data_IF_887107962849
#
_entry.id   IF_887107962849
#
_cell.length_a   1.000
_cell.length_b   1.000
_cell.length_c   1.000
_cell.angle_alpha   90.00
_cell.angle_beta   90.00
_cell.angle_gamma   90.00
#
_symmetry.space_group_name_H-M   'P 1'
#
loop_
_entity.id
_entity.type
_entity.pdbx_description
1 polymer ?
#
# COMPACT_ATOMS: atom_id res chain seq x y z
N UNK A 1 6.54 -21.35 18.26
CA UNK A 1 5.55 -22.35 17.47
C UNK A 1 5.06 -21.87 16.39
N UNK A 2 5.92 -20.29 15.86
CA UNK A 2 5.69 -19.87 14.81
C UNK A 2 6.70 -20.68 13.47
N UNK A 3 7.92 -21.69 13.63
CA UNK A 3 8.77 -21.60 13.16
C UNK A 3 8.86 -22.52 12.28
N UNK A 4 7.98 -23.43 12.17
CA UNK A 4 7.16 -24.41 11.38
C UNK A 4 5.66 -24.38 11.12
N UNK A 5 5.04 -23.82 9.97
CA UNK A 5 3.97 -23.08 9.42
C UNK A 5 4.22 -24.46 8.52
N UNK A 6 3.30 -25.73 8.20
CA UNK A 6 2.49 -26.43 7.78
C UNK A 6 1.66 -25.73 6.17
N UNK A 7 2.19 -25.58 5.15
CA UNK A 7 1.47 -25.05 4.11
C UNK A 7 0.78 -26.71 3.22
N UNK A 8 -0.37 -26.19 3.00
CA UNK A 8 -1.04 -27.32 1.72
C UNK A 8 -0.32 -27.51 0.57
N UNK A 9 -0.38 -28.96 0.68
CA UNK A 9 0.42 -29.73 -0.87
C UNK A 9 0.23 -28.26 -1.79
N UNK A 10 -1.19 -28.16 -2.53
CA UNK A 10 -1.48 -27.35 -3.27
C UNK A 10 -1.07 -26.12 -3.56
N UNK A 11 -0.97 -25.01 -2.51
CA UNK A 11 -0.49 -24.35 -1.89
C UNK A 11 1.10 -23.82 -2.33
N UNK A 12 1.62 -25.01 -1.52
CA UNK A 12 3.39 -25.01 -1.65
C UNK A 12 3.60 -25.17 -3.08
N UNK A 13 2.81 -26.19 -3.96
CA UNK A 13 3.50 -26.24 -5.04
C UNK A 13 3.30 -25.00 -5.86
N UNK A 14 2.62 -24.43 -5.70
CA UNK A 14 2.08 -22.61 -6.60
C UNK A 14 3.16 -22.00 -5.86
N UNK A 15 3.83 -22.25 -5.11
CA UNK A 15 4.65 -20.64 -4.45
C UNK A 15 5.67 -21.07 -4.85
N UNK A 16 6.47 -23.12 -5.17
CA UNK A 16 7.75 -23.04 -5.65
C UNK A 16 7.43 -22.78 -7.08
N UNK A 17 6.48 -23.24 -7.96
CA UNK A 17 6.29 -22.82 -9.58
C UNK A 17 6.18 -20.96 -9.60
N UNK A 18 5.90 -20.29 -8.66
CA UNK A 18 5.67 -19.00 -8.95
C UNK A 18 7.52 -18.29 -8.56
N UNK A 19 8.02 -18.99 -7.68
CA UNK A 19 9.64 -18.47 -7.18
C UNK A 19 10.54 -19.07 -7.64
N UNK A 20 10.26 -20.24 -8.82
CA UNK A 20 11.34 -21.12 -9.80
C UNK A 20 11.25 -19.51 -10.90
N UNK A 21 9.87 -19.62 -11.23
CA UNK A 21 9.48 -18.08 -12.85
C UNK A 21 10.74 -16.54 -11.93
N UNK A 22 10.60 -16.62 -10.93
CA UNK A 22 11.11 -15.22 -10.67
C UNK A 22 12.25 -14.95 -10.23
N UNK A 23 12.77 -16.20 -10.34
CA UNK A 23 14.49 -16.68 -9.81
C UNK A 23 14.44 -16.16 -8.23
N UNK A 24 13.63 -16.25 -7.24
CA UNK A 24 13.42 -16.26 -5.87
C UNK A 24 13.53 -17.61 -4.99
N UNK A 25 14.06 -17.33 -3.68
CA UNK A 25 13.08 -18.24 -2.58
C UNK A 25 12.22 -18.31 -2.68
N UNK A 26 11.61 -19.24 -2.33
CA UNK A 26 9.89 -19.43 -1.95
C UNK A 26 9.48 -18.61 -0.07
N UNK A 27 10.52 -18.85 0.70
CA UNK A 27 10.71 -18.97 2.06
C UNK A 27 10.47 -17.28 1.94
N UNK A 28 11.41 -16.62 1.00
CA UNK A 28 11.75 -15.25 0.57
C UNK A 28 10.02 -14.51 0.40
N UNK A 29 9.76 -15.13 -0.58
CA UNK A 29 8.02 -14.85 -0.95
C UNK A 29 7.29 -14.61 0.38
N UNK A 30 7.24 -15.94 1.27
CA UNK A 30 6.15 -16.12 1.87
C UNK A 30 6.62 -15.12 3.38
N UNK A 31 7.97 -14.53 3.87
CA UNK A 31 8.22 -13.44 3.93
C UNK A 31 7.89 -11.79 4.15
N UNK A 32 7.99 -12.05 2.68
CA UNK A 32 7.42 -10.31 2.29
C UNK A 32 6.39 -10.64 2.06
N UNK A 33 5.60 -11.29 1.77
CA UNK A 33 3.94 -11.03 1.78
C UNK A 33 3.38 -11.59 2.96
N UNK A 34 4.30 -12.16 4.39
CA UNK A 34 3.70 -11.85 5.32
C UNK A 34 4.06 -10.24 6.04
N UNK A 35 4.65 -9.91 5.72
CA UNK A 35 5.18 -8.42 6.19
C UNK A 35 4.42 -7.43 5.56
N UNK A 36 4.42 -7.36 4.19
CA UNK A 36 3.57 -6.70 3.46
C UNK A 36 1.86 -6.37 3.95
N UNK A 37 1.20 -7.76 4.33
CA UNK A 37 0.13 -7.95 4.69
C UNK A 37 0.21 -7.56 6.30
N UNK A 38 0.87 -7.32 7.17
CA UNK A 38 0.85 -7.06 8.48
C UNK A 38 1.27 -5.50 8.84
N UNK A 39 1.99 -4.85 7.80
CA UNK A 39 2.20 -3.88 7.77
C UNK A 39 0.86 -2.54 7.56
N UNK A 40 0.16 -3.27 6.20
CA UNK A 40 -0.98 -3.17 5.39
C UNK A 40 -1.93 -2.85 6.64
N UNK A 41 -1.73 -3.91 7.12
CA UNK A 41 -3.00 -3.99 8.19
C UNK A 41 -2.93 -3.09 9.59
N UNK A 42 -1.69 -3.04 9.75
CA UNK A 42 -1.52 -1.82 11.30
C UNK A 42 -1.49 -0.30 10.22
N UNK A 43 -1.30 -0.15 9.10
CA UNK A 43 -1.83 1.18 8.59
C UNK A 43 -2.43 1.28 8.37
N UNK A 44 -3.63 0.38 7.94
CA UNK A 44 -5.31 0.21 7.24
C UNK A 44 -6.11 0.70 8.68
N UNK A 45 -5.89 0.35 9.88
CA UNK A 45 -6.68 0.95 10.94
C UNK A 45 -6.33 1.81 10.94
N UNK A 46 -5.00 2.51 11.35
CA UNK A 46 -4.26 3.70 12.32
C UNK A 46 -5.04 4.48 10.95
N UNK A 47 -5.11 4.48 9.65
CA UNK A 47 -5.43 5.26 8.48
C UNK A 47 -7.26 5.65 8.66
N UNK A 48 -7.43 4.22 8.87
CA UNK A 48 -9.10 4.37 9.22
C UNK A 48 -9.43 5.33 10.81
N UNK A 49 -9.23 5.04 11.77
CA UNK A 49 -9.06 6.43 12.82
C UNK A 49 -8.66 7.78 13.01
N UNK A 50 -6.99 7.77 12.02
CA UNK A 50 -7.06 9.30 11.82
C UNK A 50 -8.45 9.82 10.80
N UNK A 51 -8.84 9.20 9.93
CA UNK A 51 -9.69 9.49 8.83
C UNK A 51 -10.92 10.02 9.49
N UNK A 52 -11.13 8.91 11.02
CA UNK A 52 -13.11 9.21 11.44
C UNK A 52 -12.21 10.75 12.42
N UNK A 53 -11.19 10.78 13.08
CA UNK A 53 -10.85 11.79 14.00
C UNK A 53 -10.93 13.13 12.90
N UNK A 54 -10.54 13.10 11.71
CA UNK A 54 -10.81 14.40 10.68
C UNK A 54 -12.19 14.78 10.63
N UNK A 55 -13.32 13.34 10.38
CA UNK A 55 -14.17 13.37 10.17
C UNK A 55 -15.18 13.90 11.56
N UNK A 56 -14.80 13.48 12.56
CA UNK A 56 -15.03 13.94 14.06
C UNK A 56 -14.88 15.49 13.97
N UNK A 57 -13.29 15.94 13.92
CA UNK A 57 -13.30 17.84 14.01
C UNK A 57 -13.70 18.21 13.13
N UNK A 58 -14.55 17.90 11.53
CA UNK A 58 -14.82 18.89 10.59
C UNK A 58 -13.93 19.33 9.49
N UNK A 59 -12.85 18.47 9.81
CA UNK A 59 -11.75 18.54 8.52
C UNK A 59 -12.14 17.68 6.99
N UNK A 60 -13.32 17.97 6.93
CA UNK A 60 -13.47 17.44 5.54
C UNK A 60 -13.13 17.99 4.18
N UNK A 61 -12.91 17.21 3.16
CA UNK A 61 -12.08 17.83 1.93
C UNK A 61 -13.32 17.17 0.70
N UNK A 62 -13.63 18.22 0.15
CA UNK A 62 -14.91 18.40 -0.68
C UNK A 62 -14.09 18.21 -2.11
N UNK A 63 -15.10 17.80 -3.20
CA UNK A 63 -14.51 17.18 -4.63
C UNK A 63 -14.03 19.20 -5.14
N UNK A 64 -14.73 19.60 -4.84
CA UNK A 64 -13.97 21.24 -5.09
C UNK A 64 -12.92 21.34 -4.76
N UNK A 65 -12.83 21.61 -4.00
CA UNK A 65 -11.29 21.61 -2.76
C UNK A 65 -9.94 20.37 -3.43
N UNK A 66 -10.53 19.20 -3.59
CA UNK A 66 -9.20 18.99 -4.41
C UNK A 66 -9.08 19.45 -5.98
N UNK A 67 -10.13 19.97 -6.70
CA UNK A 67 -9.95 19.74 -8.09
C UNK A 67 -9.31 21.09 -8.11
N UNK A 68 -9.69 22.44 -7.16
CA UNK A 68 -8.65 23.41 -7.11
C UNK A 68 -7.36 23.19 -6.93
N UNK A 69 -7.26 22.30 -5.66
CA UNK A 69 -5.89 22.04 -5.39
C UNK A 69 -4.65 21.37 -6.98
N UNK A 70 -5.66 20.41 -7.38
CA UNK A 70 -4.70 19.91 -8.85
C UNK A 70 -5.20 20.73 -9.92
N UNK A 71 -5.61 21.68 -10.07
CA UNK A 71 -5.59 23.11 -10.90
C UNK A 71 -4.88 23.82 -10.94
N UNK A 72 -4.36 24.03 -9.06
CA UNK A 72 -3.32 25.00 -8.69
C UNK A 72 -1.82 24.17 -8.75
N UNK A 73 -1.83 22.76 -8.48
CA UNK A 73 -0.32 22.11 -8.62
C UNK A 73 -0.07 22.14 -10.35
N UNK A 74 -1.17 21.82 -11.41
CA UNK A 74 -1.03 21.68 -12.50
C UNK A 74 -0.51 23.23 -12.77
N UNK A 75 -0.56 24.55 -12.81
CA UNK A 75 -0.49 25.56 -13.51
C UNK A 75 0.87 25.93 -12.37
N UNK A 76 1.24 25.69 -11.11
CA UNK A 76 2.76 25.33 -10.49
C UNK A 76 3.48 24.29 -11.63
N UNK A 77 3.28 23.56 -12.00
CA UNK A 77 4.29 23.20 -12.86
C UNK A 77 4.59 23.20 -14.25
N UNK A 78 3.52 23.78 -14.42
CA UNK A 78 3.67 24.52 -15.63
C UNK A 78 4.33 26.19 -15.98
N UNK A 79 4.13 26.70 -14.86
CA UNK A 79 4.82 27.78 -14.24
C UNK A 79 6.76 27.56 -14.58
N UNK A 80 6.76 26.54 -13.62
CA UNK A 80 8.42 25.77 -13.74
C UNK A 80 8.99 24.91 -14.93
N UNK A 81 7.86 25.18 -15.39
CA UNK A 81 8.56 23.94 -17.14
C UNK A 81 8.89 25.42 -18.14
N UNK A 82 8.47 26.91 -18.04
CA UNK A 82 8.43 28.02 -18.89
C UNK A 82 9.67 28.83 -18.01
N UNK A 83 10.35 28.56 -17.06
CA UNK A 83 11.46 29.09 -16.24
C UNK A 83 12.79 28.29 -16.75
N UNK A 84 12.55 27.21 -16.98
CA UNK A 84 13.56 26.42 -16.93
C UNK A 84 14.25 26.41 -18.57
#
# INVERSE_FOLDING_TARGET
MLDELKLPKTLARRLEKVAAIAHVNPETIIKTALKDRLDYMEWKENAIAEGQADLDAGRTVTTEHLRASINTQRANRAKRKKAA
#
